data_IF_529513624582
#
_entry.id   IF_529513624582
#
_cell.length_a   1.000
_cell.length_b   1.000
_cell.length_c   1.000
_cell.angle_alpha   90.00
_cell.angle_beta   90.00
_cell.angle_gamma   90.00
#
_symmetry.space_group_name_H-M   'P 1'
#
loop_
_entity.id
_entity.type
_entity.pdbx_description
1 polymer ?
#
# COMPACT_ATOMS: atom_id res chain seq x y z
N UNK A 1 -8.09 0.04 18.65
CA UNK A 1 -9.23 -1.07 18.58
C UNK A 1 -9.84 -1.53 16.92
N UNK A 2 -9.14 -2.26 16.74
CA UNK A 2 -9.44 -2.86 15.27
C UNK A 2 -10.22 -3.49 15.24
N UNK A 3 -11.67 -3.16 13.86
CA UNK A 3 -12.89 -3.56 13.98
C UNK A 3 -12.38 -5.04 13.09
N UNK A 4 -13.36 -6.42 13.43
CA UNK A 4 -13.16 -7.50 13.18
C UNK A 4 -14.11 -7.19 12.00
N UNK A 5 -14.07 -8.69 10.97
CA UNK A 5 -14.82 -9.00 9.67
C UNK A 5 -16.06 -8.64 9.94
N UNK A 6 -16.38 -9.90 10.89
CA UNK A 6 -17.83 -9.65 11.15
C UNK A 6 -18.63 -8.65 11.75
N UNK A 7 -17.96 -8.01 12.01
CA UNK A 7 -18.32 -6.53 12.84
C UNK A 7 -18.99 -5.13 11.48
N UNK A 8 -17.50 -5.63 10.75
CA UNK A 8 -17.76 -4.90 9.02
C UNK A 8 -18.90 -5.69 8.38
N UNK A 9 -18.94 -6.74 8.33
CA UNK A 9 -20.66 -6.84 7.61
C UNK A 9 -21.71 -6.70 8.25
N UNK A 10 -21.97 -6.71 9.14
CA UNK A 10 -23.09 -5.86 10.08
C UNK A 10 -22.97 -4.14 9.93
N UNK A 11 -22.36 -3.78 9.97
CA UNK A 11 -22.30 -2.46 9.51
C UNK A 11 -22.95 -1.99 7.80
N UNK A 12 -22.16 -3.40 6.85
CA UNK A 12 -22.87 -2.70 5.82
C UNK A 12 -23.78 -3.23 5.42
N UNK A 13 -24.56 -4.27 6.12
CA UNK A 13 -25.62 -5.27 6.31
C UNK A 13 -26.74 -3.87 6.73
N UNK A 14 -26.13 -3.17 7.22
CA UNK A 14 -26.84 -1.65 8.37
C UNK A 14 -26.88 -0.86 6.99
N UNK A 15 -26.61 -0.90 6.06
CA UNK A 15 -26.26 0.26 5.40
C UNK A 15 -25.30 1.66 5.63
N UNK A 16 -24.64 1.58 7.14
CA UNK A 16 -24.02 2.47 6.98
C UNK A 16 -22.60 2.45 6.26
N UNK A 17 -22.17 4.03 6.02
CA UNK A 17 -21.49 4.20 5.45
C UNK A 17 -20.14 4.27 6.31
N UNK A 18 -19.02 3.41 5.94
CA UNK A 18 -17.84 3.15 5.99
C UNK A 18 -16.70 4.74 6.03
N UNK A 19 -16.72 5.16 7.19
CA UNK A 19 -16.09 6.36 7.23
C UNK A 19 -14.42 6.62 7.34
N UNK A 20 -13.24 6.47 6.52
CA UNK A 20 -11.74 6.53 6.66
C UNK A 20 -11.33 7.26 7.26
N UNK A 21 -10.66 7.06 8.33
CA UNK A 21 -9.89 8.39 8.59
C UNK A 21 -8.64 8.33 7.59
N UNK A 22 -8.57 9.20 6.76
CA UNK A 22 -7.19 9.35 5.68
C UNK A 22 -6.67 10.04 6.70
N UNK A 23 -5.55 10.17 7.52
CA UNK A 23 -4.22 10.88 7.87
C UNK A 23 -3.41 11.75 7.10
N UNK A 24 -3.10 12.92 7.35
CA UNK A 24 -2.44 13.82 6.28
C UNK A 24 -1.11 13.27 6.15
N UNK A 25 -0.74 13.45 4.97
CA UNK A 25 0.65 12.10 5.06
C UNK A 25 0.00 10.92 4.34
N UNK A 26 -0.70 10.21 4.48
CA UNK A 26 -1.23 8.56 4.16
C UNK A 26 -1.36 8.68 2.63
N UNK A 27 -1.67 10.20 1.76
CA UNK A 27 -1.83 10.14 0.31
C UNK A 27 -0.73 9.37 -0.76
N UNK A 28 -1.36 8.51 -1.34
CA UNK A 28 -0.31 7.79 -2.06
C UNK A 28 0.07 8.75 -3.29
N UNK A 29 1.31 8.90 -3.71
CA UNK A 29 2.13 9.80 -4.88
C UNK A 29 0.97 9.47 -5.97
N UNK A 30 0.06 10.25 -6.74
CA UNK A 30 -0.26 9.77 -7.94
C UNK A 30 1.13 9.63 -9.38
N UNK A 31 1.66 8.92 -9.31
CA UNK A 31 2.39 8.25 -10.10
C UNK A 31 2.63 6.91 -10.62
N UNK A 32 2.59 6.81 -12.06
CA UNK A 32 2.69 5.73 -12.25
C UNK A 32 3.61 4.57 -12.17
N UNK A 33 4.87 4.51 -11.21
CA UNK A 33 5.67 3.51 -10.58
C UNK A 33 4.77 3.10 -9.49
N UNK A 34 3.88 3.87 -8.91
CA UNK A 34 3.45 3.06 -7.36
C UNK A 34 2.75 2.12 -7.19
N UNK A 35 1.44 1.77 -8.25
CA UNK A 35 0.82 0.92 -8.25
C UNK A 35 1.57 -0.65 -8.86
N UNK A 36 2.83 -0.69 -9.78
CA UNK A 36 3.41 -1.48 -10.16
C UNK A 36 4.55 -1.45 -9.05
N UNK A 37 4.84 -0.99 -8.02
CA UNK A 37 5.89 -1.55 -6.83
C UNK A 37 4.69 -1.81 -5.39
N UNK A 38 3.61 -1.56 -5.51
CA UNK A 38 2.59 -2.41 -4.55
C UNK A 38 2.46 -3.40 -4.76
N UNK A 39 1.89 -3.79 -5.92
CA UNK A 39 1.92 -5.01 -6.71
C UNK A 39 2.99 -5.88 -6.67
N UNK A 40 3.95 -5.60 -6.73
CA UNK A 40 5.38 -5.85 -6.68
C UNK A 40 5.42 -6.42 -5.07
N UNK A 41 5.24 -5.90 -4.10
CA UNK A 41 4.95 -5.99 -3.16
C UNK A 41 3.86 -7.14 -2.58
N UNK A 42 2.72 -7.22 -3.47
CA UNK A 42 1.74 -7.64 -2.72
C UNK A 42 0.57 -7.00 -2.02
N UNK A 43 0.87 -5.75 -2.61
CA UNK A 43 -0.16 -4.73 -1.93
C UNK A 43 -0.90 -4.20 -2.67
N UNK A 44 -2.16 -3.34 -2.38
CA UNK A 44 -3.37 -2.83 -3.32
C UNK A 44 -2.95 -1.25 -2.20
N UNK A 45 -3.44 -0.17 -3.33
CA UNK A 45 -3.77 1.04 -2.78
C UNK A 45 -4.27 1.47 -1.67
N UNK A 46 -5.27 0.99 -1.12
CA UNK A 46 -6.24 0.72 -0.22
C UNK A 46 -5.30 0.10 1.17
N UNK A 47 -4.15 -0.86 0.87
CA UNK A 47 -3.84 -1.42 1.92
C UNK A 47 -3.07 -0.93 2.95
N UNK A 48 -3.20 -0.67 4.64
CA UNK A 48 -2.81 0.08 5.75
C UNK A 48 -1.24 -0.31 5.40
N UNK A 49 -0.55 -0.51 4.79
CA UNK A 49 1.09 -0.71 4.29
C UNK A 49 1.34 -0.09 3.50
N UNK A 50 0.47 0.34 2.21
CA UNK A 50 0.52 1.18 0.90
C UNK A 50 1.61 2.17 1.13
N UNK A 51 1.11 3.26 1.91
CA UNK A 51 2.14 4.47 2.27
C UNK A 51 3.36 4.44 2.88
N UNK A 52 3.20 3.56 3.69
CA UNK A 52 4.17 3.36 4.43
C UNK A 52 5.54 2.60 3.48
N UNK A 53 4.85 1.78 2.77
CA UNK A 53 6.00 0.80 1.79
C UNK A 53 6.49 2.25 0.79
N UNK A 54 5.80 2.49 -0.14
CA UNK A 54 6.48 3.95 -0.46
C UNK A 54 7.00 5.12 -0.03
N UNK A 55 6.98 5.27 1.20
CA UNK A 55 7.86 6.25 1.69
C UNK A 55 8.98 5.62 2.14
N UNK A 56 9.12 4.40 2.20
CA UNK A 56 10.30 3.48 2.76
C UNK A 56 11.16 3.76 1.64
N UNK A 57 10.76 3.36 0.45
CA UNK A 57 11.62 3.53 -0.53
C UNK A 57 12.25 4.87 -1.45
N UNK A 58 12.13 6.18 -0.58
CA UNK A 58 12.96 6.94 -0.90
C UNK A 58 12.13 7.91 -2.19
N UNK A 59 12.54 8.48 -3.01
CA UNK A 59 11.84 9.27 -4.07
C UNK A 59 12.28 8.81 -5.10
N UNK A 60 10.54 8.64 -5.72
CA UNK A 60 10.16 8.02 -6.99
C UNK A 60 11.20 8.16 -8.01
N UNK A 61 11.76 9.48 -8.13
CA UNK A 61 12.24 9.91 -9.40
C UNK A 61 13.68 9.54 -9.31
N UNK A 62 14.23 8.67 -8.13
CA UNK A 62 15.88 7.91 -8.63
C UNK A 62 15.46 6.46 -9.10
N UNK A 63 14.05 5.87 -9.09
CA UNK A 63 13.36 4.85 -9.23
C UNK A 63 13.51 4.63 -10.30
N UNK A 64 13.29 5.60 -11.31
CA UNK A 64 13.20 5.72 -12.56
C UNK A 64 14.34 5.03 -13.03
N UNK A 65 15.79 4.59 -12.74
CA UNK A 65 16.85 4.29 -13.28
C UNK A 65 16.64 2.90 -13.36
N UNK A 66 16.83 1.86 -14.46
CA UNK A 66 17.03 0.52 -14.47
C UNK A 66 17.27 -0.35 -13.45
N UNK A 67 18.72 0.55 -13.06
CA UNK A 67 19.61 -0.18 -11.84
C UNK A 67 18.85 -0.30 -10.29
N UNK A 68 18.24 0.50 -10.35
CA UNK A 68 17.89 1.21 -8.92
C UNK A 68 16.32 0.10 -8.76
N UNK A 69 16.14 0.06 -9.55
CA UNK A 69 14.33 -0.73 -9.61
C UNK A 69 14.91 -2.46 -9.87
N UNK A 70 16.02 -2.70 -10.49
CA UNK A 70 16.66 -4.04 -10.18
C UNK A 70 17.28 -4.27 -8.75
N UNK A 71 17.56 -3.24 -8.32
CA UNK A 71 18.20 -3.46 -6.53
C UNK A 71 16.70 -3.89 -5.82
N UNK A 72 16.08 -3.07 -6.08
CA UNK A 72 14.77 -3.30 -4.84
C UNK A 72 14.33 -4.21 -5.57
N UNK A 73 13.83 -5.15 -6.53
CA UNK A 73 13.15 -6.19 -6.98
C UNK A 73 12.99 -7.07 -5.84
N UNK A 74 14.27 -7.93 -5.37
CA UNK A 74 14.42 -8.73 -4.33
C UNK A 74 13.71 -8.43 -2.95
N UNK A 75 13.78 -7.28 -2.76
CA UNK A 75 13.19 -6.36 -1.06
C UNK A 75 11.72 -6.82 -1.79
N UNK A 76 11.14 -6.40 -2.40
CA UNK A 76 9.83 -6.33 -2.66
C UNK A 76 9.17 -7.48 -2.80
N UNK A 77 9.80 -8.47 -3.30
CA UNK A 77 9.57 -9.94 -3.53
C UNK A 77 9.43 -10.35 -1.86
N UNK A 78 10.23 -10.31 -1.39
CA UNK A 78 10.49 -10.67 0.18
C UNK A 78 9.34 -10.26 0.84
N UNK A 79 9.09 -9.04 0.65
CA UNK A 79 7.35 -8.60 1.61
C UNK A 79 6.39 -8.82 0.88
N UNK A 80 6.51 -9.65 0.08
CA UNK A 80 5.26 -10.09 -0.71
C UNK A 80 5.29 -11.74 -0.12
N UNK A 81 6.23 -11.94 0.23
CA UNK A 81 6.32 -13.77 0.79
C UNK A 81 6.12 -13.81 2.15
N UNK A 82 6.38 -12.56 2.81
CA UNK A 82 6.66 -12.22 4.59
C UNK A 82 5.25 -11.29 5.20
N UNK A 83 4.68 -10.54 4.44
CA UNK A 83 3.33 -9.77 4.49
C UNK A 83 2.11 -9.71 3.41
N UNK A 84 1.76 -10.59 3.52
CA UNK A 84 0.21 -10.86 2.86
C UNK A 84 -1.02 -10.84 3.95
#
# INVERSE_FOLDING_TARGET
>A
MTWDALQITALDALGLARYRVQMPGQVLPDDPLVDPLLRAAGLHRDADGACALVRSLGALTDLRSAAAKRALWPRLRQLRRHGG
#
